data_IF_761371239458
#
_entry.id   IF_761371239458
#
_cell.length_a   1.000
_cell.length_b   1.000
_cell.length_c   1.000
_cell.angle_alpha   90.00
_cell.angle_beta   90.00
_cell.angle_gamma   90.00
#
_symmetry.space_group_name_H-M   'P 1'
#
loop_
_entity.id
_entity.type
_entity.pdbx_description
1 polymer ?
#
# COMPACT_ATOMS: atom_id res chain seq x y z
N UNK A 1 -21.16 -33.80 10.70
CA UNK A 1 -20.50 -33.54 12.08
C UNK A 1 -19.86 -32.34 12.29
N UNK A 2 -19.63 -30.85 13.41
CA UNK A 2 -18.75 -30.39 13.67
C UNK A 2 -17.74 -30.60 13.65
N UNK A 3 -16.53 -29.87 13.07
CA UNK A 3 -14.99 -30.48 13.21
C UNK A 3 -14.58 -29.08 13.14
N UNK A 4 -13.26 -29.67 13.75
CA UNK A 4 -11.76 -28.52 13.94
C UNK A 4 -10.54 -28.81 13.05
N UNK A 5 -10.50 -27.69 12.04
CA UNK A 5 -9.39 -28.17 10.56
C UNK A 5 -7.81 -27.84 11.25
N UNK A 6 -7.11 -28.26 10.91
CA UNK A 6 -5.68 -27.58 10.99
C UNK A 6 -5.18 -26.98 9.94
N UNK A 7 -4.49 -26.12 9.79
CA UNK A 7 -3.63 -26.05 8.49
C UNK A 7 -2.43 -25.45 9.00
N UNK A 8 -1.62 -26.10 8.59
CA UNK A 8 0.06 -25.53 8.54
C UNK A 8 0.82 -25.47 7.03
N UNK A 9 1.37 -24.12 7.03
CA UNK A 9 1.76 -23.92 5.67
C UNK A 9 3.34 -24.26 5.70
N UNK A 10 4.06 -24.81 6.68
CA UNK A 10 5.33 -25.12 6.89
C UNK A 10 5.50 -26.74 6.37
N UNK A 11 4.81 -26.99 7.68
CA UNK A 11 4.61 -29.02 7.73
C UNK A 11 3.51 -29.24 7.61
N UNK A 12 2.52 -28.90 7.00
CA UNK A 12 1.20 -29.54 6.45
C UNK A 12 1.13 -30.12 5.15
N UNK A 13 0.45 -31.08 4.95
CA UNK A 13 0.12 -31.62 3.45
C UNK A 13 -1.37 -32.02 3.55
N UNK A 14 -1.71 -31.58 2.09
CA UNK A 14 -3.33 -31.26 1.68
C UNK A 14 -4.02 -32.80 1.67
N UNK A 15 -2.94 -33.97 1.49
CA UNK A 15 -3.54 -35.33 1.41
C UNK A 15 -3.79 -35.80 3.17
N UNK A 16 -3.21 -35.24 4.00
CA UNK A 16 -3.66 -34.95 5.32
C UNK A 16 -5.32 -35.28 5.75
N UNK A 17 -5.80 -35.73 6.94
CA UNK A 17 -6.84 -35.41 7.60
C UNK A 17 -7.45 -34.37 8.25
N UNK A 18 -6.52 -33.07 8.55
CA UNK A 18 -6.39 -31.95 8.80
C UNK A 18 -6.88 -32.01 10.24
N UNK A 19 -6.99 -33.08 11.43
CA UNK A 19 -7.69 -33.36 12.90
C UNK A 19 -6.83 -32.71 13.77
N UNK A 20 -6.06 -32.57 13.54
CA UNK A 20 -4.63 -31.96 14.39
C UNK A 20 -3.22 -31.53 14.28
N UNK A 21 -2.41 -31.14 14.63
CA UNK A 21 -1.21 -30.27 14.25
C UNK A 21 -0.41 -31.09 13.57
N UNK A 22 -0.05 -32.08 13.66
CA UNK A 22 0.69 -34.15 12.71
C UNK A 22 0.09 -34.40 11.86
N UNK A 23 -0.89 -33.89 11.52
CA UNK A 23 -1.79 -34.27 10.56
C UNK A 23 -2.49 -33.09 9.65
N UNK A 24 -2.03 -31.92 9.89
CA UNK A 24 -2.10 -30.34 9.24
C UNK A 24 -2.70 -30.26 7.80
N UNK A 25 -3.54 -29.87 7.49
CA UNK A 25 -3.63 -29.63 5.88
C UNK A 25 -2.29 -28.34 5.68
N UNK A 26 -1.70 -28.50 4.23
CA UNK A 26 -1.06 -27.37 3.97
C UNK A 26 -1.58 -26.32 3.58
N UNK A 27 -3.25 -25.88 2.84
CA UNK A 27 -3.35 -24.91 2.10
C UNK A 27 -4.92 -24.38 3.34
N UNK A 28 -4.97 -22.97 3.32
CA UNK A 28 -6.14 -22.83 3.61
C UNK A 28 -7.44 -23.31 2.85
N UNK A 29 -7.32 -22.78 1.29
CA UNK A 29 -8.09 -23.65 0.55
C UNK A 29 -8.46 -24.93 0.78
N UNK A 30 -7.52 -25.86 0.80
CA UNK A 30 -8.12 -27.15 1.29
C UNK A 30 -9.06 -27.64 2.44
N UNK A 31 -9.01 -26.40 3.67
CA UNK A 31 -9.77 -26.62 4.34
C UNK A 31 -11.12 -25.95 4.38
N UNK A 32 -10.71 -25.20 3.60
CA UNK A 32 -12.40 -24.61 3.35
C UNK A 32 -12.53 -25.61 2.58
N UNK A 33 -12.73 -26.47 1.53
CA UNK A 33 -13.03 -27.36 0.71
C UNK A 33 -13.76 -28.91 1.94
N UNK A 34 -13.22 -28.79 2.86
CA UNK A 34 -13.53 -29.56 4.12
C UNK A 34 -14.33 -29.03 5.19
N UNK A 35 -14.65 -28.03 5.36
CA UNK A 35 -16.16 -26.85 5.82
C UNK A 35 -17.22 -27.18 5.14
N UNK A 36 -17.05 -27.08 3.76
CA UNK A 36 -17.91 -27.42 3.15
C UNK A 36 -18.96 -28.95 2.85
N UNK A 37 -17.73 -29.92 2.91
CA UNK A 37 -18.54 -31.06 3.65
C UNK A 37 -18.94 -31.82 5.06
N UNK A 38 -18.21 -30.39 6.18
CA UNK A 38 -18.32 -31.04 7.57
C UNK A 38 -19.44 -30.26 8.13
N UNK A 39 -20.30 -29.26 7.23
CA UNK A 39 -21.21 -28.53 7.19
C UNK A 39 -21.02 -27.50 8.62
N UNK A 40 -22.28 -26.63 8.69
CA UNK A 40 -21.91 -25.27 9.53
C UNK A 40 -21.26 -25.40 11.55
N UNK A 41 -20.60 -24.37 11.49
CA UNK A 41 -20.17 -24.98 12.99
C UNK A 41 -18.80 -25.46 12.98
N UNK A 42 -18.15 -25.99 11.65
CA UNK A 42 -16.76 -26.14 11.42
C UNK A 42 -15.67 -25.08 11.53
N UNK A 43 -14.88 -25.32 11.95
CA UNK A 43 -13.72 -24.58 11.95
C UNK A 43 -12.33 -24.93 11.47
N UNK A 44 -11.81 -23.78 10.66
CA UNK A 44 -10.59 -24.02 10.04
C UNK A 44 -9.15 -23.14 10.89
N UNK A 45 -8.40 -23.73 11.60
CA UNK A 45 -7.40 -23.11 12.57
C UNK A 45 -6.12 -22.88 11.83
N UNK A 46 -5.18 -21.52 11.66
CA UNK A 46 -4.56 -21.49 10.87
C UNK A 46 -2.99 -21.82 11.77
N UNK A 47 -1.98 -22.25 11.27
CA UNK A 47 -0.63 -22.53 12.12
C UNK A 47 -0.18 -21.02 11.76
N UNK A 48 1.00 -20.81 13.05
CA UNK A 48 2.10 -19.47 12.25
C UNK A 48 2.47 -19.79 10.84
N UNK A 49 2.98 -18.69 10.52
CA UNK A 49 3.52 -19.23 9.03
C UNK A 49 2.70 -18.25 8.05
N UNK A 50 3.27 -18.08 6.88
CA UNK A 50 2.90 -17.32 5.66
C UNK A 50 2.35 -17.98 4.47
N UNK A 51 0.95 -17.53 4.31
CA UNK A 51 0.10 -18.40 3.54
C UNK A 51 0.16 -17.43 2.28
N UNK A 52 0.69 -17.60 1.32
CA UNK A 52 0.41 -17.25 -0.46
C UNK A 52 -1.14 -18.01 -0.98
N UNK A 53 -1.76 -17.77 -0.90
CA UNK A 53 -2.93 -18.32 -1.89
C UNK A 53 -3.79 -17.37 -2.16
N UNK A 54 -4.93 -17.79 -3.16
CA UNK A 54 -6.42 -17.19 -3.70
C UNK A 54 -6.99 -18.37 -3.16
N UNK A 55 -7.99 -17.86 -1.92
CA UNK A 55 -9.18 -18.67 -1.58
C UNK A 55 -10.57 -18.54 -2.35
N UNK A 56 -10.77 -19.70 -2.96
CA UNK A 56 -12.46 -19.59 -3.22
C UNK A 56 -13.29 -20.14 -2.22
N UNK A 57 -13.97 -19.08 -1.77
CA UNK A 57 -15.03 -19.32 -0.80
C UNK A 57 -16.28 -19.23 -1.47
N UNK A 58 -17.28 -20.29 -1.35
CA UNK A 58 -18.31 -19.94 -2.09
C UNK A 58 -18.88 -21.14 -1.38
N UNK A 59 -20.77 -20.91 -1.47
CA UNK A 59 -21.70 -21.76 -1.00
C UNK A 59 -21.67 -22.03 0.74
N UNK A 60 -20.55 -21.59 1.03
CA UNK A 60 -20.86 -21.70 2.61
C UNK A 60 -22.30 -20.93 3.87
N UNK A 61 -22.80 -21.27 4.18
CA UNK A 61 -24.39 -20.92 4.90
C UNK A 61 -24.03 -21.09 6.35
N UNK A 62 -23.55 -20.40 7.02
CA UNK A 62 -23.68 -20.29 8.66
C UNK A 62 -25.03 -20.46 8.85
N UNK A 63 -25.15 -20.34 10.26
CA UNK A 63 -26.26 -19.82 11.06
C UNK A 63 -25.47 -18.78 12.44
N UNK A 64 -25.86 -17.89 13.44
CA UNK A 64 -25.28 -17.40 14.41
C UNK A 64 -24.88 -18.13 15.45
N UNK A 65 -25.94 -19.62 15.88
CA UNK A 65 -24.97 -20.18 16.87
C UNK A 65 -24.10 -21.73 15.97
N UNK A 66 -23.81 -21.92 14.77
CA UNK A 66 -23.27 -22.52 13.81
C UNK A 66 -22.53 -21.77 13.16
N UNK A 67 -21.83 -20.93 13.34
CA UNK A 67 -20.95 -20.02 11.98
C UNK A 67 -19.65 -21.39 11.26
N UNK A 68 -19.41 -20.69 10.11
CA UNK A 68 -18.06 -21.48 9.73
C UNK A 68 -17.22 -20.52 10.40
N UNK A 69 -15.97 -20.57 10.35
CA UNK A 69 -14.62 -19.80 11.00
C UNK A 69 -13.56 -20.11 10.56
N UNK A 70 -13.02 -19.52 10.39
CA UNK A 70 -11.48 -18.99 10.08
C UNK A 70 -10.73 -18.57 10.85
N UNK A 71 -9.73 -19.03 11.71
CA UNK A 71 -9.07 -18.50 12.82
C UNK A 71 -7.46 -18.76 12.92
N UNK A 72 -6.90 -18.34 13.85
CA UNK A 72 -5.65 -18.76 14.06
C UNK A 72 -5.59 -19.88 15.39
N UNK A 73 -4.64 -20.94 15.18
CA UNK A 73 -4.17 -21.79 16.23
C UNK A 73 -3.72 -21.23 17.78
N UNK A 74 -4.56 -21.17 18.67
CA UNK A 74 -4.15 -20.67 20.06
C UNK A 74 -4.14 -19.68 19.99
N UNK A 75 -2.48 -19.20 20.07
CA UNK A 75 -2.19 -17.63 19.77
C UNK A 75 -1.23 -17.49 18.70
N UNK A 76 -1.17 -18.19 17.93
CA UNK A 76 -0.47 -18.50 17.01
C UNK A 76 -0.65 -16.98 15.86
N UNK A 77 -0.01 -16.70 15.17
CA UNK A 77 0.16 -15.42 14.22
C UNK A 77 0.17 -16.06 13.01
N UNK A 78 -0.60 -16.39 11.99
CA UNK A 78 -0.64 -16.86 10.76
C UNK A 78 -1.07 -15.06 10.07
N UNK A 79 0.00 -15.23 9.16
CA UNK A 79 0.02 -13.90 7.67
C UNK A 79 -0.60 -14.75 6.55
N UNK A 80 -1.44 -13.88 6.38
CA UNK A 80 -1.91 -14.46 5.08
C UNK A 80 -1.43 -12.84 3.84
N UNK A 81 -1.13 -13.69 3.15
CA UNK A 81 0.26 -12.25 2.32
C UNK A 81 0.24 -13.13 0.84
N UNK A 82 -0.47 -11.59 -0.16
CA UNK A 82 -0.10 -11.54 -0.90
C UNK A 82 0.35 -10.83 -2.12
N UNK A 83 1.72 -10.27 -1.25
CA UNK A 83 3.02 -9.50 -1.89
C UNK A 83 3.79 -10.62 -2.55
N UNK A 84 4.67 -10.24 -3.50
CA UNK A 84 5.10 -11.28 -4.44
C UNK A 84 6.85 -10.90 -3.97
N UNK A 85 7.59 -11.63 -3.49
CA UNK A 85 9.02 -11.30 -3.57
C UNK A 85 9.48 -11.07 -4.74
N UNK A 86 9.79 -10.11 -4.84
CA UNK A 86 10.92 -9.28 -5.94
C UNK A 86 12.50 -9.77 -5.81
N UNK A 87 12.81 -10.66 -6.56
CA UNK A 87 14.29 -11.23 -6.78
C UNK A 87 14.84 -11.07 -8.15
N UNK A 88 15.28 -9.75 -8.30
CA UNK A 88 16.18 -9.59 -9.46
C UNK A 88 17.27 -10.21 -8.99
N UNK A 89 18.16 -10.27 -10.38
CA UNK A 89 19.44 -11.29 -10.58
C UNK A 89 20.66 -10.42 -10.01
N UNK A 90 20.36 -8.74 -10.55
CA UNK A 90 21.08 -7.58 -9.36
C UNK A 90 20.38 -6.36 -8.87
N UNK A 91 20.67 -5.97 -7.91
CA UNK A 91 20.41 -4.54 -7.34
C UNK A 91 21.70 -3.55 -8.27
N UNK A 92 21.52 -2.38 -8.86
CA UNK A 92 22.37 -1.72 -9.44
C UNK A 92 22.47 -0.62 -8.31
N UNK A 93 23.41 -0.33 -7.22
CA UNK A 93 23.38 1.13 -6.14
C UNK A 93 24.32 1.97 -7.28
N UNK A 94 23.64 3.05 -6.84
CA UNK A 94 24.76 4.02 -7.24
C UNK A 94 25.07 4.88 -5.54
N UNK A 95 26.18 4.84 -5.59
CA UNK A 95 27.14 5.06 -4.70
C UNK A 95 27.17 6.48 -4.00
N UNK A 96 26.97 7.44 -5.24
CA UNK A 96 26.67 8.79 -4.83
C UNK A 96 25.41 9.37 -4.24
N UNK A 97 24.50 8.20 -4.54
CA UNK A 97 23.46 8.76 -4.08
C UNK A 97 22.65 8.12 -3.09
N UNK A 98 22.96 7.05 -3.12
CA UNK A 98 22.18 5.56 -2.04
C UNK A 98 21.41 4.85 -2.92
N UNK A 99 21.09 5.32 -4.02
CA UNK A 99 19.61 5.16 -4.87
C UNK A 99 19.94 3.68 -5.26
N UNK A 100 19.62 2.68 -5.27
CA UNK A 100 19.26 0.79 -5.46
C UNK A 100 18.14 0.77 -6.30
N UNK A 101 18.54 0.22 -7.36
CA UNK A 101 17.28 0.59 -8.52
C UNK A 101 17.39 -1.00 -9.19
N UNK A 102 16.48 -2.08 -9.73
CA UNK A 102 16.45 -2.92 -10.59
C UNK A 102 14.86 -2.97 -11.62
N UNK A 103 14.99 -3.58 -12.49
CA UNK A 103 14.23 -4.15 -13.38
C UNK A 103 13.52 -5.30 -12.91
N UNK A 104 11.81 -4.87 -12.59
CA UNK A 104 11.13 -5.80 -12.05
C UNK A 104 10.30 -6.04 -13.46
N UNK A 105 9.56 -6.96 -13.78
CA UNK A 105 8.84 -7.88 -14.78
C UNK A 105 6.69 -7.08 -14.49
N UNK A 106 6.87 -6.96 -13.34
CA UNK A 106 5.16 -6.32 -13.46
C UNK A 106 5.50 -5.29 -12.34
N UNK A 107 4.15 -4.37 -12.74
CA UNK A 107 3.85 -3.25 -11.99
C UNK A 107 3.37 -2.91 -10.80
N UNK A 108 4.16 -1.98 -9.79
CA UNK A 108 3.66 -2.51 -8.67
C UNK A 108 3.17 -0.61 -8.28
N UNK A 109 2.44 -1.12 -6.95
CA UNK A 109 1.66 0.27 -6.38
C UNK A 109 1.85 0.16 -4.75
N UNK A 110 2.87 -0.84 -4.04
CA UNK A 110 3.59 -0.80 -2.72
C UNK A 110 4.25 -1.70 -2.90
N UNK A 111 5.80 -1.12 -1.88
CA UNK A 111 6.87 -1.98 -2.38
C UNK A 111 7.05 -1.88 -0.59
N UNK A 112 7.40 -3.67 -0.29
CA UNK A 112 7.64 -3.21 1.18
C UNK A 112 9.25 -4.22 1.28
N UNK A 113 9.66 -3.79 2.36
CA UNK A 113 11.15 -4.31 2.96
C UNK A 113 11.12 -4.61 3.99
N UNK A 114 11.31 -5.69 4.65
CA UNK A 114 11.40 -6.30 6.15
C UNK A 114 9.72 -6.48 6.32
N UNK A 115 8.77 -6.42 5.84
CA UNK A 115 7.36 -6.22 6.02
C UNK A 115 7.35 -4.84 6.43
N UNK A 116 8.12 -3.93 6.30
CA UNK A 116 7.77 -1.75 6.24
C UNK A 116 7.23 -1.73 5.20
N UNK A 117 6.13 -0.84 4.86
CA UNK A 117 5.61 -0.56 3.66
C UNK A 117 6.84 0.62 3.77
N UNK A 118 7.20 0.44 2.03
CA UNK A 118 8.31 2.00 1.63
C UNK A 118 6.89 3.26 1.27
N UNK A 119 7.67 4.70 1.31
CA UNK A 119 7.12 5.65 1.02
C UNK A 119 7.32 5.90 -0.53
N UNK A 120 6.20 6.27 -1.57
CA UNK A 120 6.74 6.73 -2.85
C UNK A 120 7.54 7.80 -2.35
N UNK A 121 8.59 7.63 -3.39
CA UNK A 121 9.71 9.40 -3.03
C UNK A 121 8.63 10.36 -3.48
N UNK A 122 8.40 11.32 -2.37
CA UNK A 122 7.22 12.92 -2.28
C UNK A 122 8.01 13.76 -1.72
N UNK A 123 7.62 14.79 -2.21
CA UNK A 123 7.61 16.53 -1.34
C UNK A 123 6.21 16.95 -1.43
N UNK A 124 6.20 17.44 0.19
CA UNK A 124 7.27 17.46 1.09
C UNK A 124 7.56 15.57 1.89
N UNK A 125 8.87 15.52 2.23
CA UNK A 125 9.31 14.43 2.75
C UNK A 125 8.05 13.76 3.62
N UNK A 126 7.21 12.85 3.56
CA UNK A 126 6.63 11.75 4.95
C UNK A 126 6.87 10.58 4.44
N UNK A 127 6.96 10.08 6.02
CA UNK A 127 6.85 8.29 5.80
C UNK A 127 6.04 7.41 6.81
N UNK A 128 5.81 6.45 5.88
CA UNK A 128 5.57 5.42 6.33
C UNK A 128 6.02 4.72 7.83
N UNK A 129 6.99 4.59 7.78
CA UNK A 129 7.99 4.36 9.26
C UNK A 129 7.95 5.45 10.61
N UNK A 130 7.69 6.20 10.26
CA UNK A 130 7.41 7.11 11.21
C UNK A 130 6.33 7.68 11.01
N UNK A 131 5.09 7.39 9.97
CA UNK A 131 4.12 7.51 9.99
C UNK A 131 3.45 9.22 9.80
N UNK A 132 4.59 10.02 9.80
CA UNK A 132 4.62 10.98 9.24
C UNK A 132 3.65 11.52 8.03
N UNK A 133 3.39 10.65 7.25
CA UNK A 133 2.12 10.56 5.89
C UNK A 133 0.79 11.02 6.27
N UNK A 134 0.29 11.21 7.62
CA UNK A 134 -0.80 11.06 7.99
C UNK A 134 -1.04 12.90 9.06
N UNK A 135 0.41 13.46 8.69
CA UNK A 135 0.33 14.62 9.36
C UNK A 135 0.41 15.68 7.96
N UNK A 136 -0.75 16.92 8.32
CA UNK A 136 -0.76 17.60 7.54
C UNK A 136 -0.03 18.93 7.03
N UNK A 137 1.48 18.71 8.18
CA UNK A 137 2.22 19.48 8.48
C UNK A 137 3.53 19.00 6.97
N UNK A 138 3.23 17.54 6.43
CA UNK A 138 4.09 17.64 5.44
C UNK A 138 3.43 17.27 3.89
N UNK A 139 2.52 18.58 3.67
CA UNK A 139 1.99 18.91 2.45
C UNK A 139 2.44 20.58 2.47
N UNK A 140 2.42 20.48 0.85
CA UNK A 140 2.47 21.93 0.20
C UNK A 140 1.30 22.54 0.55
N UNK A 141 1.34 23.76 0.80
CA UNK A 141 0.18 24.32 1.12
C UNK A 141 0.08 25.54 -0.09
N UNK A 142 -1.11 26.40 -0.79
CA UNK A 142 -1.27 27.18 -1.61
C UNK A 142 -1.45 28.53 -1.65
N UNK A 143 -0.58 29.46 -1.82
CA UNK A 143 -0.62 30.52 -2.15
C UNK A 143 -1.99 31.36 -2.32
N UNK A 144 -2.83 32.21 -1.54
CA UNK A 144 -4.11 32.84 -1.92
C UNK A 144 -4.74 33.53 -3.66
N UNK A 145 -3.13 33.58 -4.15
CA UNK A 145 -3.07 33.99 -5.56
C UNK A 145 -2.88 32.91 -6.72
N UNK A 146 -2.89 31.58 -6.25
CA UNK A 146 -3.11 30.42 -6.93
C UNK A 146 -4.18 30.70 -8.17
N UNK A 147 -4.19 29.76 -9.07
CA UNK A 147 -5.24 29.62 -10.49
C UNK A 147 -6.10 28.39 -10.52
N UNK A 148 -7.02 27.62 -10.53
CA UNK A 148 -7.34 26.49 -11.10
C UNK A 148 -6.54 26.14 -12.15
N UNK A 149 -5.42 25.09 -11.94
CA UNK A 149 -4.91 24.63 -13.31
C UNK A 149 -3.15 24.78 -12.79
N UNK A 150 -3.03 26.00 -12.15
CA UNK A 150 -1.64 26.46 -11.69
C UNK A 150 -1.20 27.13 -10.22
N UNK A 151 -0.39 25.88 -8.99
CA UNK A 151 -0.19 26.11 -7.98
C UNK A 151 0.65 27.37 -8.26
N UNK A 152 0.31 28.41 -6.69
CA UNK A 152 1.80 29.19 -6.39
C UNK A 152 1.90 28.20 -4.86
N UNK A 153 3.06 27.84 -4.19
CA UNK A 153 3.37 27.24 -3.41
C UNK A 153 3.46 28.90 -2.07
N UNK A 154 3.20 28.75 -0.78
CA UNK A 154 2.66 29.83 -0.04
C UNK A 154 4.27 30.01 0.72
N UNK A 155 5.12 28.97 0.02
CA UNK A 155 6.22 28.89 0.88
C UNK A 155 6.64 28.54 2.47
N UNK A 156 5.81 27.79 3.16
CA UNK A 156 5.88 27.11 4.23
C UNK A 156 7.02 25.91 4.68
N UNK A 157 6.20 25.38 3.04
CA UNK A 157 7.02 24.11 2.58
C UNK A 157 8.60 24.61 1.65
N UNK A 158 8.31 25.41 1.79
CA UNK A 158 9.17 26.22 0.61
C UNK A 158 9.63 25.40 -1.12
N UNK A 159 8.44 25.14 -1.62
CA UNK A 159 8.84 24.23 -2.97
C UNK A 159 9.76 24.96 -3.53
N UNK A 160 10.44 26.51 -3.68
CA UNK A 160 11.24 26.61 -4.47
C UNK A 160 12.43 26.26 -3.71
N UNK A 161 12.71 26.43 -2.33
CA UNK A 161 14.30 26.31 -1.61
C UNK A 161 14.42 24.08 -2.03
N UNK A 162 13.09 23.86 -2.15
CA UNK A 162 13.71 22.13 -2.35
C UNK A 162 14.87 22.08 -3.73
N UNK A 163 14.85 22.63 -4.27
CA UNK A 163 15.46 22.45 -5.52
C UNK A 163 14.97 21.42 -6.78
N UNK A 164 13.74 20.74 -6.67
CA UNK A 164 13.33 19.64 -7.17
C UNK A 164 13.25 20.10 -8.92
N UNK A 165 12.74 19.55 -9.90
CA UNK A 165 12.17 19.42 -10.68
C UNK A 165 10.96 18.44 -11.10
N UNK A 166 9.66 19.08 -10.55
CA UNK A 166 8.37 17.76 -10.40
C UNK A 166 7.79 17.70 -11.79
N UNK A 167 8.26 18.63 -12.64
CA UNK A 167 7.91 18.13 -13.80
C UNK A 167 7.58 16.15 -14.37
N UNK A 168 6.21 16.25 -14.32
CA UNK A 168 6.07 14.49 -14.90
C UNK A 168 5.65 13.47 -13.18
N UNK A 169 6.21 14.34 -12.66
CA UNK A 169 5.61 13.95 -10.94
C UNK A 169 4.03 14.09 -10.77
N UNK A 170 3.54 13.21 -10.09
CA UNK A 170 2.24 12.84 -10.00
C UNK A 170 1.81 14.07 -8.35
N UNK A 171 0.92 15.47 -8.93
CA UNK A 171 0.57 15.58 -8.15
C UNK A 171 -0.60 15.47 -7.25
N UNK A 172 -0.85 15.37 -5.66
CA UNK A 172 -2.07 14.97 -5.36
C UNK A 172 -2.45 16.01 -4.61
N UNK A 173 -3.74 16.66 -4.95
CA UNK A 173 -4.28 17.75 -4.86
C UNK A 173 -5.71 17.74 -4.52
N UNK A 174 -5.76 18.18 -2.72
CA UNK A 174 -6.67 18.47 -2.23
C UNK A 174 -7.28 19.44 -2.40
N UNK A 175 -7.79 19.65 -3.47
CA UNK A 175 -8.29 21.14 -3.57
C UNK A 175 -9.15 21.46 -4.10
N UNK A 176 -10.58 20.83 -3.59
CA UNK A 176 -11.77 20.87 -3.61
C UNK A 176 -12.99 20.52 -2.71
N UNK A 177 -11.80 20.87 -0.94
CA UNK A 177 -12.89 20.32 0.12
C UNK A 177 -13.29 19.86 0.85
N UNK A 178 -11.85 18.90 0.86
CA UNK A 178 -11.50 17.20 1.22
C UNK A 178 -11.88 16.82 -0.35
N UNK A 179 -12.23 17.46 -1.41
CA UNK A 179 -11.66 16.05 -2.35
C UNK A 179 -10.87 16.32 -2.98
N UNK A 180 -9.45 15.07 -3.14
CA UNK A 180 -8.19 14.45 -3.56
C UNK A 180 -8.51 14.53 -4.75
N UNK A 181 -7.76 15.20 -5.76
CA UNK A 181 -7.26 14.79 -7.47
C UNK A 181 -5.83 14.31 -7.30
N UNK A 182 -5.61 13.01 -8.29
CA UNK A 182 -4.33 12.70 -9.12
C UNK A 182 -3.89 13.18 -10.41
N UNK A 183 -2.84 14.53 -10.53
CA UNK A 183 -2.45 15.20 -11.86
C UNK A 183 -1.14 14.73 -12.31
N UNK A 184 -0.63 14.56 -13.38
CA UNK A 184 1.21 14.63 -13.39
C UNK A 184 1.12 16.24 -13.49
N UNK A 185 2.32 16.74 -12.86
CA UNK A 185 2.88 18.19 -12.99
C UNK A 185 3.07 18.28 -14.61
N UNK A 186 2.21 18.92 -15.39
CA UNK A 186 2.90 19.55 -16.50
C UNK A 186 4.15 20.23 -16.60
N UNK A 187 4.29 21.37 -15.73
CA UNK A 187 5.50 21.95 -15.93
C UNK A 187 5.78 22.57 -14.58
N UNK A 188 7.08 22.05 -14.14
CA UNK A 188 7.64 23.33 -12.99
C UNK A 188 9.20 23.38 -12.94
N UNK A 189 9.60 24.28 -12.76
CA UNK A 189 11.13 25.06 -13.27
C UNK A 189 11.55 24.46 -11.38
N UNK A 190 13.02 24.01 -11.65
CA UNK A 190 13.72 23.98 -10.16
C UNK A 190 13.99 25.86 -9.46
N UNK A 191 13.67 25.06 -8.74
CA UNK A 191 13.91 26.63 -7.93
C UNK A 191 12.92 27.78 -7.50
N UNK A 192 11.75 27.18 -8.41
CA UNK A 192 10.68 28.10 -8.33
C UNK A 192 9.77 27.66 -7.94
N UNK A 193 8.85 28.63 -7.21
CA UNK A 193 7.77 28.45 -6.27
C UNK A 193 5.94 27.74 -6.77
N UNK A 194 6.31 27.56 -8.22
CA UNK A 194 5.04 27.02 -8.97
C UNK A 194 5.01 26.09 -9.74
N UNK A 195 3.67 25.03 -9.91
CA UNK A 195 3.50 24.38 -11.50
C UNK A 195 2.36 24.41 -11.88
N UNK A 196 2.47 23.82 -13.16
CA UNK A 196 0.80 23.29 -13.71
C UNK A 196 0.59 22.53 -13.36
N UNK A 197 -0.54 22.26 -14.13
CA UNK A 197 -1.88 20.63 -13.88
C UNK A 197 -2.72 20.63 -15.30
N UNK A 198 -3.29 19.59 -15.54
CA UNK A 198 -4.37 20.02 -16.47
C UNK A 198 -5.55 20.03 -15.37
N UNK A 199 -6.58 20.93 -15.70
CA UNK A 199 -7.74 21.08 -14.40
C UNK A 199 -8.97 20.48 -14.94
N UNK A 200 -8.79 18.81 -15.89
CA UNK A 200 -10.09 18.72 -16.56
C UNK A 200 -10.82 18.14 -15.57
N UNK A 201 -11.08 18.58 -14.49
CA UNK A 201 -11.63 17.54 -13.64
C UNK A 201 -12.94 18.35 -13.46
N UNK A 202 -13.70 18.95 -14.14
CA UNK A 202 -14.98 20.01 -13.95
C UNK A 202 -15.15 20.85 -13.18
N UNK A 203 -16.02 21.18 -12.26
CA UNK A 203 -15.95 22.03 -11.49
C UNK A 203 -15.55 21.56 -9.70
N UNK A 204 -15.05 22.75 -9.41
CA UNK A 204 -13.69 22.16 -8.36
C UNK A 204 -14.29 23.27 -7.75
N UNK A 205 -14.83 22.79 -5.98
CA UNK A 205 -14.87 23.61 -5.04
C UNK A 205 -13.51 24.31 -4.33
N UNK A 206 -13.06 25.07 -5.56
CA UNK A 206 -11.63 25.86 -5.56
C UNK A 206 -11.61 27.05 -4.61
N UNK A 207 -10.86 27.33 -3.59
CA UNK A 207 -10.44 27.93 -2.37
C UNK A 207 -8.89 27.87 -1.98
N UNK A 208 -7.78 28.63 -2.92
CA UNK A 208 -6.60 28.64 -2.70
C UNK A 208 -5.90 29.29 -1.60
N UNK A 209 -6.81 29.77 -0.74
CA UNK A 209 -5.79 29.95 0.81
C UNK A 209 -6.14 28.56 2.03
N UNK A 210 -6.76 27.60 1.35
CA UNK A 210 -7.87 26.24 2.08
C UNK A 210 -6.77 24.89 1.18
N UNK A 211 -6.35 24.98 0.07
CA UNK A 211 -5.85 24.40 -0.92
C UNK A 211 -4.88 23.74 -0.12
N UNK A 212 -3.71 22.26 -0.25
CA UNK A 212 -3.16 21.75 -0.12
C UNK A 212 -2.47 20.70 -1.16
N UNK A 213 -1.48 20.23 -1.42
CA UNK A 213 -1.12 19.43 -2.20
C UNK A 213 0.16 18.55 -1.65
N UNK A 214 0.55 17.42 -2.04
CA UNK A 214 2.29 16.52 -1.80
C UNK A 214 2.43 16.48 -3.98
N UNK A 215 3.54 16.39 -4.00
CA UNK A 215 4.12 15.86 -5.32
C UNK A 215 4.61 14.10 -4.40
N UNK A 216 4.67 13.39 -6.16
CA UNK A 216 5.03 11.87 -5.64
C UNK A 216 5.45 11.10 -7.07
N UNK A 217 5.91 9.94 -7.12
CA UNK A 217 6.15 9.26 -8.13
C UNK A 217 6.87 9.72 -9.27
N UNK A 218 8.14 10.91 -8.91
CA UNK A 218 9.41 11.24 -9.50
C UNK A 218 10.72 10.44 -8.73
N UNK A 219 11.37 10.15 -9.66
CA UNK A 219 13.31 9.73 -9.33
C UNK A 219 13.85 11.57 -8.87
N UNK A 220 13.20 12.57 -9.30
CA UNK A 220 13.53 14.05 -8.76
C UNK A 220 12.84 13.79 -7.62
N UNK A 221 12.57 13.43 -6.55
CA UNK A 221 11.50 13.20 -5.29
C UNK A 221 12.46 12.16 -4.17
N UNK A 222 13.34 11.22 -4.70
CA UNK A 222 13.81 10.45 -3.59
C UNK A 222 14.74 10.27 -3.37
N UNK A 223 15.09 10.98 -1.83
CA UNK A 223 15.87 11.84 -1.26
C UNK A 223 15.71 11.16 0.12
N UNK A 224 15.25 10.74 0.41
CA UNK A 224 15.13 10.09 2.01
C UNK A 224 15.06 8.32 2.31
N UNK A 225 15.81 8.16 2.98
CA UNK A 225 15.81 6.81 3.40
C UNK A 225 14.55 6.03 3.86
N UNK A 226 14.02 4.74 3.22
CA UNK A 226 12.46 4.94 3.17
C UNK A 226 11.84 5.31 2.13
N UNK A 227 12.04 5.66 1.14
CA UNK A 227 11.41 5.96 0.35
C UNK A 227 11.85 4.82 -1.31
N UNK A 228 10.61 4.53 -1.88
CA UNK A 228 11.25 4.27 -3.45
C UNK A 228 10.80 4.78 -4.71
#
# INVERSE_FOLDING_TARGET
PVYNYVVDPVNGDDTNIGRWAGVAFKTIQRCVDELKLSGPGSECHLRSGRYHEVININGLKGSTDKPYTIKNWKKEVPIWDGTVAIQPSKWDLDSNTGICSAKITEDIFALFLDDDLLTPARWPDALWSNKTIFSNENWGHCDETSEYGYIIDNGEADLAASGINATGAMAILNIGSFNTYARPVVYHEANTNNFTYNHDMGSVHWKPNKNQYYLEASLALLNVPGEW
#
